data_IF_853695013814
#
_entry.id   IF_853695013814
#
_cell.length_a   1.000
_cell.length_b   1.000
_cell.length_c   1.000
_cell.angle_alpha   90.00
_cell.angle_beta   90.00
_cell.angle_gamma   90.00
#
_symmetry.space_group_name_H-M   'P 1'
#
loop_
_entity.id
_entity.type
_entity.pdbx_description
1 polymer ?
#
# COMPACT_ATOMS: atom_id res chain seq x y z
N UNK A 1 -30.52 8.56 -13.84
CA UNK A 1 -29.39 8.25 -12.91
C UNK A 1 -28.89 9.59 -12.50
N UNK A 2 -29.48 10.19 -10.96
CA UNK A 2 -28.97 11.24 -10.86
C UNK A 2 -27.74 11.22 -9.84
N UNK A 3 -26.37 11.66 -9.96
CA UNK A 3 -25.40 11.41 -9.42
C UNK A 3 -25.76 12.65 -8.39
N UNK A 4 -25.12 12.50 -7.51
CA UNK A 4 -25.08 13.20 -6.03
C UNK A 4 -24.02 14.20 -6.12
N UNK A 5 -22.81 13.24 -7.00
CA UNK A 5 -21.18 13.90 -6.71
C UNK A 5 -21.01 13.75 -8.25
N UNK A 6 -20.23 15.28 -8.97
CA UNK A 6 -19.45 14.94 -10.00
C UNK A 6 -17.84 14.83 -9.88
N UNK A 7 -17.06 14.11 -10.82
CA UNK A 7 -15.78 13.91 -10.37
C UNK A 7 -15.02 15.20 -10.69
N UNK A 8 -15.59 15.76 -11.82
CA UNK A 8 -14.84 17.46 -11.85
C UNK A 8 -14.97 18.16 -10.85
N UNK A 9 -15.54 17.70 -9.23
CA UNK A 9 -15.66 18.51 -8.25
C UNK A 9 -14.38 17.96 -6.77
N UNK A 10 -14.51 16.44 -7.42
CA UNK A 10 -13.37 16.51 -6.42
C UNK A 10 -11.80 17.02 -6.90
N UNK A 11 -11.27 17.21 -5.66
CA UNK A 11 -9.47 17.62 -5.33
C UNK A 11 -8.85 16.56 -4.38
N UNK A 12 -8.00 16.63 -4.90
CA UNK A 12 -6.69 15.61 -4.19
C UNK A 12 -5.93 17.05 -3.03
N UNK A 13 -5.88 16.70 -1.54
CA UNK A 13 -5.27 18.23 -1.01
C UNK A 13 -3.89 17.32 -0.10
N UNK A 14 -2.81 17.30 -0.59
CA UNK A 14 -1.90 17.08 -0.11
C UNK A 14 -0.70 17.98 0.21
N UNK A 15 -0.23 17.50 0.98
CA UNK A 15 1.07 18.45 1.72
C UNK A 15 2.27 17.43 0.70
N UNK A 16 3.53 18.22 -0.07
CA UNK A 16 4.26 17.27 -0.63
C UNK A 16 4.93 16.14 -0.46
N UNK A 17 4.66 14.91 -0.34
CA UNK A 17 4.86 13.84 0.07
C UNK A 17 6.30 13.39 -0.59
N UNK A 18 7.70 13.49 0.00
CA UNK A 18 8.89 12.92 0.31
C UNK A 18 8.95 11.54 0.27
N UNK A 19 9.07 10.25 -0.67
CA UNK A 19 9.32 9.15 0.24
C UNK A 19 10.78 8.92 0.64
N UNK A 20 10.83 8.27 1.41
CA UNK A 20 12.74 8.22 2.07
C UNK A 20 13.33 7.91 0.74
N UNK A 21 14.74 8.20 0.70
CA UNK A 21 15.65 7.86 -0.32
C UNK A 21 15.66 6.06 -0.51
N UNK A 22 16.30 5.50 0.60
CA UNK A 22 15.54 4.19 0.33
C UNK A 22 14.68 3.34 -0.28
N UNK A 23 13.32 3.77 -0.31
CA UNK A 23 12.40 3.45 -0.72
C UNK A 23 12.10 4.25 -2.12
N UNK A 24 12.72 5.01 -2.73
CA UNK A 24 12.92 5.55 -4.05
C UNK A 24 13.91 4.26 -4.97
N UNK A 25 14.90 4.49 -3.98
CA UNK A 25 16.11 3.27 -4.69
C UNK A 25 15.32 2.22 -4.98
N UNK A 26 15.11 1.26 -3.73
CA UNK A 26 14.72 0.23 -4.07
C UNK A 26 13.39 0.31 -5.27
N UNK A 27 12.52 0.86 -5.24
CA UNK A 27 11.97 1.64 -5.72
C UNK A 27 11.80 1.12 -7.74
N UNK A 28 12.99 2.01 -7.60
CA UNK A 28 13.66 2.31 -9.31
C UNK A 28 14.13 0.82 -9.93
N UNK A 29 14.56 -0.24 -8.60
CA UNK A 29 15.36 -1.43 -9.30
C UNK A 29 14.00 -2.42 -9.43
N UNK A 30 13.28 -2.51 -8.75
CA UNK A 30 12.56 -3.63 -9.16
C UNK A 30 11.21 -3.31 -9.90
N UNK A 31 11.25 -1.76 -10.09
CA UNK A 31 10.30 -1.82 -11.76
C UNK A 31 10.97 -1.88 -12.82
N UNK A 32 12.39 -2.47 -12.71
CA UNK A 32 13.38 -2.96 -14.00
C UNK A 32 13.08 -4.58 -13.88
N UNK A 33 13.21 -5.01 -12.46
CA UNK A 33 13.06 -6.89 -12.91
C UNK A 33 11.90 -7.16 -12.22
N UNK A 34 10.98 -7.91 -12.61
CA UNK A 34 9.77 -8.57 -11.93
C UNK A 34 10.16 -9.60 -10.98
N UNK A 35 11.59 -10.46 -11.39
CA UNK A 35 11.69 -11.11 -10.15
C UNK A 35 12.73 -10.51 -9.07
N UNK A 36 13.49 -9.35 -9.03
CA UNK A 36 13.83 -8.32 -8.17
C UNK A 36 12.23 -7.86 -7.53
N UNK A 37 11.31 -7.43 -7.80
CA UNK A 37 10.40 -6.95 -7.23
C UNK A 37 9.58 -8.57 -6.73
N UNK A 38 9.65 -9.65 -7.04
CA UNK A 38 8.87 -10.38 -6.14
C UNK A 38 9.92 -10.71 -4.61
N UNK A 39 11.18 -10.69 -4.76
CA UNK A 39 12.69 -10.89 -3.80
C UNK A 39 12.02 -10.06 -2.83
N UNK A 40 12.00 -8.75 -2.96
CA UNK A 40 11.85 -7.44 -2.68
C UNK A 40 10.43 -7.89 -1.41
N UNK A 41 9.41 -8.18 -1.88
CA UNK A 41 8.29 -8.45 -1.56
C UNK A 41 8.48 -9.96 -0.49
N UNK A 42 8.84 -10.67 -0.61
CA UNK A 42 9.25 -12.05 -0.09
C UNK A 42 10.15 -11.22 1.12
N UNK A 43 10.98 -10.49 0.99
CA UNK A 43 12.15 -10.23 2.12
C UNK A 43 11.26 -9.06 3.32
N UNK A 44 10.77 -8.33 2.67
CA UNK A 44 9.77 -7.31 4.03
C UNK A 44 8.93 -8.61 4.32
N UNK A 45 8.42 -9.56 3.77
CA UNK A 45 7.45 -9.99 4.38
C UNK A 45 7.76 -11.19 5.42
N UNK A 46 9.18 -11.87 5.38
CA UNK A 46 10.00 -12.37 6.18
C UNK A 46 10.55 -11.22 7.02
N UNK A 47 11.83 -10.92 6.34
CA UNK A 47 12.75 -9.94 7.35
C UNK A 47 11.94 -8.72 7.55
N UNK A 48 11.14 -8.82 9.23
CA UNK A 48 9.96 -7.47 9.57
C UNK A 48 10.60 -7.13 10.59
N UNK A 49 11.88 -7.07 10.96
CA UNK A 49 12.62 -6.30 11.84
C UNK A 49 14.32 -6.59 11.48
N UNK A 50 14.57 -5.69 10.83
CA UNK A 50 16.21 -5.27 11.23
C UNK A 50 17.65 -5.70 12.09
N UNK A 51 16.70 -5.93 13.37
CA UNK A 51 17.50 -6.15 14.83
C UNK A 51 16.95 -7.50 15.05
N UNK A 52 16.48 -8.00 14.54
CA UNK A 52 16.05 -9.80 14.52
C UNK A 52 17.34 -10.72 14.25
N UNK A 53 17.68 -10.43 12.88
CA UNK A 53 18.60 -11.26 12.87
C UNK A 53 19.97 -10.16 12.08
N UNK A 54 21.34 -10.94 11.77
CA UNK A 54 22.56 -10.12 11.78
C UNK A 54 22.11 -9.69 9.74
N UNK A 55 23.30 -8.81 9.06
CA UNK A 55 23.64 -8.86 8.12
C UNK A 55 23.85 -10.08 7.31
N UNK A 56 24.82 -11.05 7.67
CA UNK A 56 24.68 -12.37 7.22
C UNK A 56 23.37 -13.17 7.21
N UNK A 57 22.73 -13.22 8.03
CA UNK A 57 21.29 -13.82 7.92
C UNK A 57 20.29 -12.99 6.83
N UNK A 58 20.43 -11.70 6.79
CA UNK A 58 19.65 -11.03 5.85
C UNK A 58 20.39 -10.91 4.04
N UNK A 59 21.40 -11.35 4.59
CA UNK A 59 22.27 -11.64 3.01
C UNK A 59 21.69 -12.98 2.60
N UNK A 60 22.24 -13.96 3.82
CA UNK A 60 21.50 -15.84 3.40
C UNK A 60 19.86 -15.45 2.57
N UNK A 61 19.06 -14.90 3.38
CA UNK A 61 17.79 -15.20 2.99
C UNK A 61 17.28 -14.56 2.01
N UNK A 62 18.32 -13.10 1.43
CA UNK A 62 18.03 -12.61 -0.37
C UNK A 62 18.67 -13.31 -1.32
N UNK A 63 19.66 -14.45 -0.83
CA UNK A 63 20.13 -15.11 -2.05
C UNK A 63 19.17 -16.97 -1.96
N UNK A 64 18.98 -16.92 -0.87
CA UNK A 64 17.48 -18.20 -0.83
C UNK A 64 16.22 -17.81 -1.43
N UNK A 65 15.86 -16.81 -1.17
CA UNK A 65 14.62 -16.21 -2.22
C UNK A 65 15.01 -16.59 -3.74
N UNK A 66 16.13 -15.41 -4.15
CA UNK A 66 17.01 -15.95 -5.36
C UNK A 66 16.90 -17.00 -6.01
N UNK A 67 17.62 -17.42 -5.03
CA UNK A 67 17.64 -19.33 -5.91
C UNK A 67 16.00 -19.90 -5.91
N UNK A 68 15.49 -19.69 -4.71
CA UNK A 68 13.96 -20.42 -5.17
C UNK A 68 13.39 -19.83 -6.05
N UNK A 69 13.53 -18.71 -6.59
CA UNK A 69 12.84 -18.45 -7.75
C UNK A 69 13.27 -18.62 -9.52
N UNK A 70 14.68 -18.40 -9.07
CA UNK A 70 15.41 -19.60 -10.36
C UNK A 70 15.47 -20.66 -10.34
N UNK A 71 14.99 -21.62 -9.71
CA UNK A 71 14.77 -23.49 -9.40
C UNK A 71 13.50 -23.13 -9.51
N UNK A 72 12.34 -22.65 -9.05
CA UNK A 72 11.45 -23.34 -8.29
C UNK A 72 10.25 -23.09 -9.77
N UNK A 73 10.78 -21.77 -10.44
CA UNK A 73 9.80 -20.96 -11.12
C UNK A 73 10.72 -20.62 -12.88
N UNK A 74 12.08 -21.04 -13.14
CA UNK A 74 12.73 -21.21 -13.87
C UNK A 74 13.29 -19.84 -14.44
N UNK A 75 13.35 -18.74 -13.21
CA UNK A 75 13.41 -17.11 -13.49
C UNK A 75 14.63 -17.10 -13.87
N UNK A 76 14.59 -16.10 -14.87
CA UNK A 76 15.95 -15.15 -14.69
C UNK A 76 16.02 -14.16 -14.65
N UNK A 77 17.16 -14.19 -13.12
CA UNK A 77 17.09 -12.85 -12.29
C UNK A 77 18.36 -11.98 -12.75
N UNK A 78 18.09 -10.78 -13.17
CA UNK A 78 19.11 -9.72 -13.61
C UNK A 78 19.93 -9.90 -12.44
N UNK A 79 21.58 -10.14 -12.96
CA UNK A 79 22.53 -10.16 -11.93
C UNK A 79 22.78 -9.01 -11.28
N UNK A 80 22.84 -7.55 -12.06
CA UNK A 80 22.92 -6.26 -12.19
C UNK A 80 21.99 -6.10 -10.97
N UNK A 81 21.23 -5.65 -11.39
CA UNK A 81 19.79 -5.07 -10.39
C UNK A 81 19.87 -6.36 -9.22
N UNK A 82 19.99 -7.47 -8.94
CA UNK A 82 19.74 -8.18 -7.65
C UNK A 82 20.83 -8.00 -7.16
N UNK A 83 22.22 -7.35 -7.64
CA UNK A 83 22.95 -7.19 -6.61
C UNK A 83 22.96 -5.65 -6.35
N UNK A 84 22.37 -4.79 -7.02
CA UNK A 84 22.06 -3.64 -6.78
C UNK A 84 21.09 -3.39 -5.92
N UNK A 85 20.34 -4.16 -5.43
CA UNK A 85 19.20 -4.27 -4.86
C UNK A 85 19.50 -5.07 -3.30
N UNK A 86 20.20 -5.93 -3.05
CA UNK A 86 20.87 -6.41 -2.25
C UNK A 86 21.74 -5.93 -1.87
N UNK A 87 22.15 -4.96 -2.28
CA UNK A 87 23.61 -3.84 -1.70
C UNK A 87 22.51 -3.29 -0.48
N UNK A 88 21.27 -2.69 -1.38
CA UNK A 88 20.73 -1.31 -0.45
C UNK A 88 19.70 -1.80 0.68
N UNK A 89 19.25 -3.29 0.39
CA UNK A 89 18.96 -3.70 1.50
C UNK A 89 19.28 -4.16 2.94
N UNK A 90 20.78 -4.79 2.44
CA UNK A 90 21.68 -4.98 3.67
C UNK A 90 22.21 -4.05 4.25
N UNK A 91 22.22 -2.95 3.53
CA UNK A 91 22.40 -1.19 4.20
C UNK A 91 21.52 -0.98 5.25
N UNK A 92 20.37 -1.53 5.39
CA UNK A 92 19.17 -1.44 6.11
C UNK A 92 19.74 -1.65 7.26
N UNK A 93 20.55 -2.68 7.58
CA UNK A 93 20.70 -3.72 9.06
C UNK A 93 22.22 -3.09 9.41
N UNK A 94 22.94 -2.41 8.54
CA UNK A 94 24.16 -1.42 8.79
C UNK A 94 24.09 0.04 9.24
N UNK A 95 23.24 0.66 8.75
CA UNK A 95 23.09 1.85 9.00
C UNK A 95 22.63 2.02 10.21
N UNK A 96 23.43 2.41 11.22
CA UNK A 96 22.94 3.14 13.06
C UNK A 96 21.70 3.74 12.66
N UNK A 97 21.53 4.87 11.50
CA UNK A 97 20.32 5.62 11.52
C UNK A 97 18.71 4.89 11.21
N UNK A 98 19.20 3.45 10.87
CA UNK A 98 17.78 2.78 10.47
C UNK A 98 17.49 1.99 11.57
N UNK A 99 16.31 2.17 12.75
CA UNK A 99 16.53 1.41 13.79
C UNK A 99 14.93 0.59 13.37
N UNK A 100 14.63 -0.15 14.42
CA UNK A 100 13.22 -1.32 14.22
C UNK A 100 12.34 -0.28 13.89
N UNK A 101 11.90 0.81 13.98
CA UNK A 101 10.72 1.76 13.47
C UNK A 101 11.42 2.18 12.45
N UNK A 102 12.17 2.99 11.97
CA UNK A 102 12.37 3.13 10.87
C UNK A 102 12.47 1.91 9.62
N UNK A 103 13.09 1.22 9.97
CA UNK A 103 12.95 0.29 8.98
C UNK A 103 11.48 -0.42 8.79
N UNK A 104 10.13 -0.39 9.67
CA UNK A 104 9.10 -0.71 9.76
C UNK A 104 8.67 0.40 8.61
N UNK A 105 8.83 2.21 8.83
CA UNK A 105 7.94 3.28 8.10
C UNK A 105 9.10 2.91 6.73
N UNK A 106 10.18 2.41 6.66
CA UNK A 106 10.48 1.98 4.77
C UNK A 106 9.96 0.94 4.03
N UNK A 107 9.60 -0.23 5.11
CA UNK A 107 8.84 -1.52 4.65
C UNK A 107 7.41 -0.86 3.88
N UNK A 108 6.84 -0.14 4.82
CA UNK A 108 5.46 0.12 5.00
C UNK A 108 5.12 1.25 4.07
N UNK A 109 6.05 2.58 3.51
CA UNK A 109 5.86 3.47 2.73
C UNK A 109 6.60 2.53 0.83
N UNK A 110 7.20 1.46 1.35
CA UNK A 110 7.14 0.83 -0.06
C UNK A 110 6.36 0.38 -0.38
N UNK A 111 4.76 -0.10 -0.09
CA UNK A 111 3.68 -1.00 -0.50
C UNK A 111 2.82 0.66 -0.71
N UNK A 112 2.48 1.35 -0.04
CA UNK A 112 2.39 2.67 -0.89
C UNK A 112 2.89 3.12 -2.15
N UNK A 113 4.46 3.23 -2.20
CA UNK A 113 5.32 3.68 -3.86
C UNK A 113 4.44 2.12 -4.32
N UNK A 114 4.28 1.10 -4.14
CA UNK A 114 3.94 -0.04 -5.77
C UNK A 114 2.86 0.51 -5.54
N UNK A 115 2.03 0.61 -4.69
CA UNK A 115 0.69 1.05 -5.30
C UNK A 115 0.37 2.54 -6.13
N UNK A 116 1.41 3.53 -5.64
CA UNK A 116 1.82 4.85 -6.46
C UNK A 116 2.18 3.82 -7.87
N UNK A 117 3.11 3.16 -7.84
CA UNK A 117 3.76 3.11 -9.35
C UNK A 117 2.60 2.61 -10.04
N UNK A 118 1.58 1.22 -9.66
CA UNK A 118 0.85 0.78 -10.04
C UNK A 118 -0.66 1.44 -10.70
N UNK A 119 -0.67 2.66 -10.24
CA UNK A 119 -1.86 3.31 -10.32
C UNK A 119 -1.24 4.98 -11.13
N UNK A 120 -0.39 4.96 -11.55
CA UNK A 120 0.52 6.46 -12.20
C UNK A 120 0.23 5.66 -13.43
N UNK A 121 -0.51 6.68 -13.80
CA UNK A 121 -0.78 7.02 -15.88
C UNK A 121 -0.03 7.93 -15.72
N UNK A 122 1.22 7.53 -16.96
CA UNK A 122 1.96 8.63 -17.85
C UNK A 122 0.97 9.60 -18.07
N UNK A 123 1.22 10.99 -18.33
CA UNK A 123 0.52 12.27 -17.98
C UNK A 123 -0.20 13.37 -16.91
N UNK A 124 -0.54 14.08 -17.81
CA UNK A 124 -1.10 15.51 -16.83
C UNK A 124 -2.70 15.15 -16.53
N UNK A 125 -3.56 13.99 -16.89
CA UNK A 125 -4.51 13.83 -16.57
C UNK A 125 -5.24 13.14 -15.31
N UNK A 126 -3.84 12.41 -14.84
CA UNK A 126 -4.02 11.78 -13.85
C UNK A 126 -3.18 12.41 -12.59
N UNK A 127 -3.86 12.15 -11.71
CA UNK A 127 -3.11 13.04 -10.04
C UNK A 127 -3.26 11.57 -9.01
N UNK A 128 -2.19 11.03 -8.71
CA UNK A 128 -1.71 9.62 -7.64
C UNK A 128 -1.16 10.97 -6.66
N UNK A 129 -1.94 11.21 -5.02
CA UNK A 129 -1.31 11.80 -4.17
C UNK A 129 -1.34 10.57 -3.21
N UNK A 130 -0.38 10.85 -1.66
CA UNK A 130 0.20 10.14 -0.56
C UNK A 130 -0.52 10.86 0.39
N UNK A 131 -1.09 9.71 1.41
CA UNK A 131 -2.44 10.52 2.48
C UNK A 131 -2.96 11.91 2.06
N UNK A 132 -3.71 11.65 0.83
CA UNK A 132 -4.26 13.19 0.64
C UNK A 132 -5.63 13.44 1.22
N UNK A 133 -6.03 14.88 1.36
CA UNK A 133 -7.56 15.15 1.81
C UNK A 133 -8.12 15.16 0.43
N UNK A 134 -9.31 14.60 0.14
CA UNK A 134 -10.14 14.06 -0.55
C UNK A 134 -11.37 15.36 -0.62
N UNK A 135 -11.24 15.96 -1.11
CA UNK A 135 -12.35 17.34 -1.02
C UNK A 135 -13.37 17.27 -2.50
N UNK A 136 -14.57 18.02 -1.69
CA UNK A 136 -15.63 18.31 -2.68
C UNK A 136 -16.17 19.47 -2.94
N UNK A 137 -16.05 19.96 -3.94
CA UNK A 137 -16.76 21.46 -4.05
C UNK A 137 -15.85 22.26 -3.22
N UNK A 138 -14.40 21.95 -2.45
CA UNK A 138 -13.85 22.45 -1.42
C UNK A 138 -13.73 22.08 0.12
N UNK A 139 -14.72 21.81 0.19
CA UNK A 139 -14.86 21.16 1.13
C UNK A 139 -14.42 19.56 1.78
N UNK A 140 -13.94 19.41 2.73
CA UNK A 140 -13.30 18.00 2.78
C UNK A 140 -14.69 16.82 2.78
N UNK A 141 -14.48 16.05 2.45
CA UNK A 141 -15.17 15.07 2.56
C UNK A 141 -16.07 14.22 3.63
N UNK A 142 -17.30 14.41 3.68
CA UNK A 142 -18.05 13.71 5.08
C UNK A 142 -17.53 14.69 6.09
N UNK A 143 -17.66 15.62 6.37
CA UNK A 143 -16.76 16.63 6.90
C UNK A 143 -18.08 17.06 8.70
N UNK A 144 -19.23 16.27 8.62
CA UNK A 144 -20.13 16.21 9.39
C UNK A 144 -20.04 14.60 10.51
N UNK A 145 -19.42 13.95 9.90
CA UNK A 145 -19.06 12.49 10.34
C UNK A 145 -17.72 12.57 11.47
N UNK A 146 -17.50 12.10 12.40
CA UNK A 146 -16.57 11.90 13.23
C UNK A 146 -15.22 11.02 13.14
N UNK A 147 -15.35 10.79 11.21
CA UNK A 147 -13.73 10.09 10.97
C UNK A 147 -13.76 10.83 9.38
N UNK A 148 -13.93 12.12 8.99
CA UNK A 148 -13.90 12.84 7.89
C UNK A 148 -11.98 13.12 7.91
N UNK A 149 -11.01 12.98 9.13
CA UNK A 149 -10.16 13.24 9.00
C UNK A 149 -8.98 12.26 8.75
N UNK A 150 -9.63 11.16 8.24
CA UNK A 150 -9.27 9.63 7.72
C UNK A 150 -8.70 9.73 6.41
N UNK A 151 -7.75 9.25 6.18
CA UNK A 151 -7.21 9.41 5.13
C UNK A 151 -7.01 8.14 4.66
N UNK A 152 -7.18 7.99 3.10
CA UNK A 152 -6.82 6.79 2.37
C UNK A 152 -4.60 6.72 1.92
N UNK A 153 -3.87 5.84 2.10
CA UNK A 153 -3.04 6.01 1.77
C UNK A 153 -2.42 6.46 0.32
N UNK A 154 -2.53 5.83 -0.42
CA UNK A 154 -2.97 6.46 -1.79
C UNK A 154 -4.29 6.32 -1.98
N UNK A 155 -4.37 7.57 -2.91
CA UNK A 155 -5.58 8.10 -4.04
C UNK A 155 -5.20 8.58 -5.16
N UNK A 156 -6.42 8.16 -6.27
CA UNK A 156 -5.93 8.12 -7.89
C UNK A 156 -7.14 9.16 -8.19
N UNK A 157 -7.32 9.97 -8.63
CA UNK A 157 -8.28 10.74 -9.68
C UNK A 157 -7.89 11.21 -10.49
N UNK A 158 -8.72 10.72 -11.72
CA UNK A 158 -8.28 11.47 -13.38
C UNK A 158 -10.12 11.81 -13.47
N UNK A 159 -9.94 13.11 -13.70
CA UNK A 159 -11.70 14.09 -14.50
C UNK A 159 -11.69 13.34 -15.73
N UNK A 160 -10.53 13.40 -16.48
CA UNK A 160 -10.69 12.84 -17.75
C UNK A 160 -11.32 11.70 -18.49
N UNK A 161 -10.42 10.54 -17.95
CA UNK A 161 -11.18 8.88 -17.89
C UNK A 161 -12.27 8.38 -16.93
N UNK A 162 -12.70 9.60 -15.98
CA UNK A 162 -13.58 9.66 -14.70
C UNK A 162 -13.11 8.94 -13.67
N UNK A 163 -12.06 8.25 -13.16
CA UNK A 163 -11.93 7.38 -12.48
C UNK A 163 -11.43 8.15 -11.18
N UNK A 164 -12.06 7.59 -10.05
CA UNK A 164 -11.69 7.94 -8.27
C UNK A 164 -11.31 6.46 -7.87
N UNK A 165 -10.05 6.26 -7.56
CA UNK A 165 -9.68 5.20 -6.63
C UNK A 165 -9.00 5.58 -5.05
N UNK A 166 -9.29 4.34 -4.27
CA UNK A 166 -8.77 4.94 -2.72
C UNK A 166 -8.33 3.57 -2.39
N UNK A 167 -7.18 3.28 -1.97
CA UNK A 167 -6.14 2.45 -1.52
C UNK A 167 -5.54 2.48 0.02
N UNK A 168 -6.09 1.41 0.74
CA UNK A 168 -5.61 2.10 2.21
C UNK A 168 -4.37 0.50 2.26
N UNK A 169 -3.15 1.30 2.39
CA UNK A 169 -1.86 -0.01 2.21
C UNK A 169 -1.69 -0.44 3.83
N UNK A 170 -2.10 -1.47 3.93
CA UNK A 170 -1.58 -2.77 5.03
C UNK A 170 -0.30 -3.89 5.28
N UNK A 171 0.60 -3.60 4.80
CA UNK A 171 2.01 -4.52 5.03
C UNK A 171 1.57 -6.02 5.80
N UNK A 172 1.10 -5.69 7.19
CA UNK A 172 0.73 -5.92 7.92
C UNK A 172 -0.86 -6.43 8.63
N UNK A 173 -2.19 -6.97 7.88
CA UNK A 173 -3.12 -6.84 8.01
C UNK A 173 -3.74 -7.15 9.22
N UNK A 174 -3.09 -8.44 10.16
CA UNK A 174 -3.38 -9.25 10.90
C UNK A 174 -2.70 -8.00 12.24
N UNK A 175 -2.22 -7.34 12.38
CA UNK A 175 -1.92 -6.35 13.38
C UNK A 175 -3.01 -4.98 13.31
N UNK A 176 -3.66 -4.81 11.81
CA UNK A 176 -4.86 -3.93 12.06
C UNK A 176 -5.70 -4.70 12.27
N UNK A 177 -6.06 -6.00 12.09
CA UNK A 177 -7.24 -6.75 12.60
C UNK A 177 -7.46 -6.96 13.98
N UNK A 178 -6.51 -6.94 14.64
CA UNK A 178 -6.04 -7.47 15.59
C UNK A 178 -6.43 -6.55 16.55
N UNK A 179 -5.97 -4.53 16.12
CA UNK A 179 -6.60 -3.21 16.74
C UNK A 179 -7.59 -3.15 16.78
N UNK A 180 -8.38 -3.67 15.50
CA UNK A 180 -9.95 -3.55 14.88
C UNK A 180 -10.95 -4.48 16.03
N UNK A 181 -10.70 -5.57 16.54
CA UNK A 181 -11.55 -6.76 17.11
C UNK A 181 -11.02 -6.74 18.74
N UNK A 182 -9.71 -5.72 19.00
CA UNK A 182 -9.61 -5.84 20.26
C UNK A 182 -10.74 -5.48 21.04
N UNK A 183 -11.23 -6.44 22.28
CA UNK A 183 -12.18 -6.58 22.98
C UNK A 183 -12.12 -6.53 24.60
N UNK A 184 -11.25 -5.68 24.95
CA UNK A 184 -10.12 -5.27 26.20
C UNK A 184 -10.33 -4.23 26.94
N UNK A 185 -9.65 -3.81 28.01
CA UNK A 185 -9.72 -2.56 28.69
C UNK A 185 -8.72 -1.68 28.55
N UNK A 186 -7.49 -2.02 27.92
CA UNK A 186 -6.40 -1.20 28.39
C UNK A 186 -6.66 -0.22 27.25
N UNK A 187 -6.39 1.12 27.73
CA UNK A 187 -6.68 2.65 27.31
C UNK A 187 -5.99 2.61 26.05
N UNK A 188 -4.55 2.42 25.95
CA UNK A 188 -3.45 2.59 25.23
C UNK A 188 -4.18 1.83 23.76
N UNK A 189 -4.56 0.62 23.83
CA UNK A 189 -4.67 0.11 22.69
C UNK A 189 -7.10 0.19 22.19
N UNK A 190 -7.26 0.58 22.99
CA UNK A 190 -8.85 1.51 22.83
C UNK A 190 -8.52 2.15 22.07
N UNK A 191 -7.49 3.68 22.33
CA UNK A 191 -6.96 4.87 21.38
C UNK A 191 -6.52 4.11 19.94
N UNK A 192 -5.74 2.84 19.64
CA UNK A 192 -5.74 2.42 18.56
C UNK A 192 -6.78 2.40 17.56
N UNK A 193 -7.81 1.14 18.27
CA UNK A 193 -9.04 0.65 18.31
C UNK A 193 -9.81 1.50 17.46
N UNK A 194 -9.45 2.37 18.37
CA UNK A 194 -11.10 3.66 17.58
C UNK A 194 -10.36 4.66 16.76
N UNK A 195 -9.12 4.88 16.35
CA UNK A 195 -8.54 4.79 15.12
C UNK A 195 -8.70 4.48 13.98
N UNK A 196 -8.32 3.11 14.39
CA UNK A 196 -9.02 2.07 13.34
C UNK A 196 -10.39 2.09 12.52
N UNK A 197 -10.90 1.95 13.79
CA UNK A 197 -12.52 1.99 13.32
C UNK A 197 -12.91 3.25 12.39
N UNK A 198 -12.99 4.81 12.66
CA UNK A 198 -12.33 5.72 12.36
C UNK A 198 -12.10 5.22 10.37
N UNK A 199 -11.16 4.79 10.48
CA UNK A 199 -10.26 4.67 9.29
C UNK A 199 -11.13 3.40 8.64
N UNK A 200 -11.73 2.54 9.04
CA UNK A 200 -12.67 1.44 7.87
C UNK A 200 -13.90 2.15 7.96
N UNK A 201 -14.90 2.67 9.01
CA UNK A 201 -15.74 3.77 8.63
C UNK A 201 -15.34 4.98 6.94
N UNK A 202 -14.57 5.55 7.39
CA UNK A 202 -14.10 6.43 6.46
C UNK A 202 -14.35 5.59 4.80
N UNK A 203 -13.71 4.47 4.72
CA UNK A 203 -13.67 3.66 3.31
C UNK A 203 -14.67 2.88 3.08
N UNK A 204 -15.74 2.48 4.29
CA UNK A 204 -17.07 2.14 3.99
C UNK A 204 -17.97 3.44 3.60
N UNK A 205 -18.07 4.78 3.65
CA UNK A 205 -18.76 5.51 3.41
C UNK A 205 -18.49 5.85 1.86
N UNK A 206 -16.96 5.61 1.29
CA UNK A 206 -16.93 6.35 -0.14
C UNK A 206 -17.29 4.79 -0.52
N UNK A 207 -17.13 3.05 -0.23
CA UNK A 207 -17.56 2.08 -1.02
C UNK A 207 -19.20 2.62 -1.26
N UNK A 208 -19.86 3.04 -0.17
CA UNK A 208 -21.53 3.14 -0.25
C UNK A 208 -21.33 4.14 -1.15
N UNK A 209 -21.24 5.12 -1.16
CA UNK A 209 -21.26 6.21 -2.31
C UNK A 209 -21.03 5.63 -4.12
N UNK A 210 -19.72 4.79 -3.74
CA UNK A 210 -19.40 3.89 -5.17
C UNK A 210 -20.63 3.50 -5.50
N UNK A 211 -20.61 2.12 -4.80
CA UNK A 211 -22.09 1.10 -4.83
C UNK A 211 -22.96 1.26 -5.27
N UNK A 212 -23.71 2.53 -4.42
CA UNK A 212 -24.78 3.44 -4.92
C UNK A 212 -24.92 4.24 -6.37
N UNK A 213 -23.71 4.27 -6.93
CA UNK A 213 -23.72 5.03 -8.13
C UNK A 213 -23.93 6.42 -7.99
N UNK A 214 -23.58 6.93 -7.04
CA UNK A 214 -24.01 8.37 -6.99
C UNK A 214 -22.79 9.69 -7.40
N UNK A 215 -21.80 8.70 -7.64
CA UNK A 215 -20.69 9.33 -8.67
C UNK A 215 -20.55 9.04 -9.78
N UNK A 216 -20.57 10.00 -11.07
CA UNK A 216 -20.48 10.25 -12.14
C UNK A 216 -19.41 9.05 -12.70
N UNK A 217 -18.44 8.71 -12.13
CA UNK A 217 -17.02 8.02 -12.61
C UNK A 217 -17.47 6.62 -13.19
N UNK A 218 -16.37 6.46 -14.15
CA UNK A 218 -16.66 5.32 -14.96
C UNK A 218 -15.81 4.18 -14.44
N UNK A 219 -14.67 4.69 -13.55
CA UNK A 219 -14.71 3.26 -12.35
C UNK A 219 -14.15 4.29 -11.30
N UNK A 220 -14.80 3.90 -10.12
CA UNK A 220 -14.58 3.69 -9.01
C UNK A 220 -14.59 2.58 -8.10
N UNK A 221 -13.07 2.85 -7.01
CA UNK A 221 -12.55 1.60 -6.30
C UNK A 221 -12.59 2.12 -5.21
N UNK A 222 -12.61 1.54 -4.32
CA UNK A 222 -12.23 1.52 -2.95
C UNK A 222 -11.67 -0.05 -2.00
N UNK A 223 -10.25 -0.10 -2.06
CA UNK A 223 -10.00 -1.49 -1.36
C UNK A 223 -8.51 -1.31 -0.13
N UNK A 224 -8.38 -2.17 0.34
CA UNK A 224 -7.14 -2.81 1.15
C UNK A 224 -6.10 -3.17 0.21
N UNK A 225 -4.80 -2.87 0.14
CA UNK A 225 -3.82 -3.94 -0.62
C UNK A 225 -2.83 -4.04 0.75
N UNK A 226 -2.14 -5.26 0.45
CA UNK A 226 -1.54 -6.09 1.54
C UNK A 226 -0.35 -7.20 0.54
N UNK A 227 0.57 -7.17 1.51
CA UNK A 227 1.48 -8.24 0.73
C UNK A 227 1.42 -9.44 1.63
N UNK A 228 0.73 -9.70 2.53
CA UNK A 228 -0.32 -10.78 2.89
C UNK A 228 -0.79 -11.62 2.02
N UNK A 229 -0.54 -13.31 1.79
CA UNK A 229 -0.98 -14.21 1.38
C UNK A 229 -2.18 -14.31 1.42
N UNK A 230 -3.27 -14.70 0.98
CA UNK A 230 -4.77 -14.98 0.92
C UNK A 230 -4.92 -15.88 2.22
N UNK A 231 -4.16 -16.99 2.35
CA UNK A 231 -4.10 -17.96 3.53
C UNK A 231 -4.15 -16.84 4.98
N UNK A 232 -3.49 -16.12 4.99
CA UNK A 232 -3.15 -15.40 6.14
C UNK A 232 -4.43 -14.28 6.92
N UNK A 233 -5.50 -14.32 5.62
CA UNK A 233 -6.64 -13.17 6.29
C UNK A 233 -7.79 -13.62 6.69
N UNK A 234 -8.13 -15.19 6.27
CA UNK A 234 -9.38 -15.53 6.41
C UNK A 234 -10.32 -15.66 7.61
N UNK A 235 -9.44 -15.40 8.49
CA UNK A 235 -10.22 -15.48 10.14
C UNK A 235 -11.11 -14.23 10.55
N UNK A 236 -10.97 -13.24 9.77
CA UNK A 236 -11.79 -11.75 10.69
C UNK A 236 -11.79 -10.99 9.36
N UNK A 237 -11.88 -10.98 8.52
CA UNK A 237 -12.05 -10.03 7.07
C UNK A 237 -13.64 -9.71 7.08
N UNK A 238 -14.67 -10.31 7.98
CA UNK A 238 -15.99 -10.05 7.86
C UNK A 238 -16.15 -8.62 8.63
N UNK A 239 -15.14 -8.34 9.21
CA UNK A 239 -15.51 -6.42 9.76
C UNK A 239 -14.73 -5.52 8.32
N UNK A 240 -13.90 -5.94 7.53
CA UNK A 240 -13.66 -5.30 6.05
C UNK A 240 -14.82 -5.12 5.31
N UNK A 241 -15.88 -6.33 5.12
CA UNK A 241 -16.73 -6.62 4.34
C UNK A 241 -17.30 -5.20 4.16
N UNK A 242 -17.92 -4.79 3.02
CA UNK A 242 -17.78 -4.96 1.87
C UNK A 242 -16.73 -4.69 1.07
N UNK A 243 -15.62 -4.18 1.64
CA UNK A 243 -14.35 -3.56 1.20
C UNK A 243 -13.08 -4.82 0.37
N UNK A 244 -13.24 -4.49 -1.02
CA UNK A 244 -12.33 -5.27 -1.57
C UNK A 244 -10.91 -5.34 -0.90
N UNK A 245 -9.98 -6.76 -0.91
CA UNK A 245 -9.01 -6.45 -0.36
C UNK A 245 -7.99 -7.35 -1.76
N UNK A 246 -6.61 -6.02 -1.95
CA UNK A 246 -5.91 -6.94 -2.63
C UNK A 246 -4.99 -7.80 -1.83
N UNK A 247 -4.26 -9.09 -2.16
CA UNK A 247 -3.29 -9.68 -1.69
C UNK A 247 -2.25 -9.98 -2.53
N UNK A 248 -0.90 -10.07 -1.84
CA UNK A 248 0.24 -10.50 -2.46
C UNK A 248 -0.27 -10.96 -3.67
N UNK A 249 -0.76 -12.31 -3.83
CA UNK A 249 -1.23 -12.91 -5.44
C UNK A 249 -2.03 -11.76 -6.65
N UNK A 250 -2.45 -11.34 -5.69
CA UNK A 250 -3.31 -10.29 -6.70
C UNK A 250 -2.66 -8.96 -7.11
N UNK A 251 -1.47 -8.56 -6.40
CA UNK A 251 -0.58 -7.32 -6.75
C UNK A 251 0.76 -8.06 -7.52
N UNK A 252 1.33 -9.42 -7.47
CA UNK A 252 2.53 -9.82 -7.60
C UNK A 252 2.29 -10.88 -9.08
N UNK A 253 1.81 -9.82 -9.78
CA UNK A 253 1.22 -10.28 -11.43
C UNK A 253 1.91 -9.70 -12.41
N UNK A 254 2.34 -10.51 -13.38
CA UNK A 254 3.28 -9.89 -14.68
C UNK A 254 2.51 -8.61 -15.25
N UNK A 255 0.90 -8.58 -14.76
CA UNK A 255 -0.41 -7.66 -15.42
C UNK A 255 -0.27 -6.26 -14.89
N UNK A 256 -0.13 -6.37 -13.23
CA UNK A 256 0.42 -5.15 -12.22
C UNK A 256 1.57 -4.59 -12.79
N UNK A 257 2.32 -5.70 -12.80
CA UNK A 257 4.25 -5.15 -12.86
C UNK A 257 3.81 -4.68 -14.26
N UNK A 258 3.47 -4.71 -14.82
CA UNK A 258 3.79 -4.03 -16.95
C UNK A 258 2.99 -2.66 -16.78
N UNK A 259 2.32 -2.40 -15.68
CA UNK A 259 1.50 -1.05 -15.57
C UNK A 259 2.65 -0.08 -14.25
N UNK A 260 3.39 -0.47 -13.81
CA UNK A 260 4.71 0.27 -12.75
C UNK A 260 5.09 1.00 -13.67
N UNK A 261 5.31 2.07 -13.42
CA UNK A 261 5.29 3.84 -13.44
C UNK A 261 6.12 4.33 -12.24
N UNK A 262 7.48 4.57 -12.77
CA UNK A 262 7.85 6.06 -12.08
C UNK A 262 8.29 7.57 -11.74
#
# INVERSE_FOLDING_TARGET
MTFNYLINNFTLSSSPSSFRQEVERIARIVKEDFYCYKIMNSFFLVVDDNTAITKIGAETKLDEFKEEFEISEDAHVSSALYSSLKGILLDLFENQSINKVTYRTIYSSYLEYLVKMWQSIPGPDGQVEIEPEVLYNGNLMFSDQDFHRSKCDVVYLNKVSKELKLYECKFRLFSFMSDLNYNGTVSKILKKQAKVKRKVAYLKAFHEIFEAGEVDAEQAEIAFVTLAHESQIQQDIVHLSPLKIYTREDIETREVFSKFYV
#
